data_IF_100491870035
#
_entry.id   IF_100491870035
#
_cell.length_a   1.000
_cell.length_b   1.000
_cell.length_c   1.000
_cell.angle_alpha   90.00
_cell.angle_beta   90.00
_cell.angle_gamma   90.00
#
_symmetry.space_group_name_H-M   'P 1'
#
loop_
_entity.id
_entity.type
_entity.pdbx_description
1 polymer ?
#
# COMPACT_ATOMS: atom_id res chain seq x y z
N UNK A 1 17.41 4.89 -4.25
CA UNK A 1 16.77 5.47 -3.65
C UNK A 1 15.34 5.30 -3.88
N UNK A 2 14.86 5.93 -2.46
CA UNK A 2 13.20 5.71 -2.31
C UNK A 2 12.51 6.28 -3.33
N UNK A 3 11.79 6.11 -4.08
CA UNK A 3 10.70 6.73 -4.94
C UNK A 3 9.37 6.56 -4.22
N UNK A 4 9.57 8.06 -3.74
CA UNK A 4 8.10 8.18 -2.80
C UNK A 4 6.97 7.33 -3.17
N UNK A 5 6.45 7.40 -4.53
CA UNK A 5 5.23 6.95 -5.17
C UNK A 5 4.88 5.44 -4.63
N UNK A 6 5.74 4.64 -4.91
CA UNK A 6 5.24 3.49 -4.38
C UNK A 6 5.03 3.01 -2.99
N UNK A 7 5.70 3.56 -2.20
CA UNK A 7 5.64 3.73 -0.68
C UNK A 7 4.56 3.96 -0.09
N UNK A 8 3.92 4.70 -1.00
CA UNK A 8 2.43 5.90 -0.11
C UNK A 8 1.30 5.20 -0.17
N UNK A 9 1.36 4.16 -1.52
CA UNK A 9 0.13 3.19 -1.21
C UNK A 9 0.15 1.91 -0.40
N UNK A 10 1.14 1.58 -0.11
CA UNK A 10 1.20 0.22 0.57
C UNK A 10 1.50 0.93 2.23
N UNK A 11 1.80 2.40 2.54
CA UNK A 11 1.56 2.79 3.79
C UNK A 11 0.26 3.22 4.40
N UNK A 12 -0.63 3.15 3.21
CA UNK A 12 -2.10 3.82 3.31
C UNK A 12 -3.03 2.68 3.85
N UNK A 13 -2.57 1.63 4.25
CA UNK A 13 -3.75 0.65 4.98
C UNK A 13 -3.22 1.11 6.61
N UNK A 14 -4.10 1.12 7.23
CA UNK A 14 -4.47 1.74 8.70
C UNK A 14 -4.96 2.93 9.01
N UNK A 15 -4.98 3.17 10.58
CA UNK A 15 -6.21 4.02 10.90
C UNK A 15 -6.30 3.74 12.71
N UNK A 16 -7.54 4.79 13.03
CA UNK A 16 -7.29 4.37 14.62
C UNK A 16 -8.96 3.82 14.44
N UNK A 17 -9.24 3.29 16.06
CA UNK A 17 -10.71 3.28 16.74
C UNK A 17 -10.95 3.91 17.75
N UNK A 18 -11.88 4.58 18.23
CA UNK A 18 -12.66 5.24 18.89
C UNK A 18 -13.05 4.38 20.25
N UNK A 19 -12.50 4.33 21.65
CA UNK A 19 -13.69 3.65 22.77
C UNK A 19 -13.97 4.57 23.68
N UNK A 20 -15.22 3.83 24.20
CA UNK A 20 -15.66 4.77 25.19
C UNK A 20 -15.48 4.71 26.81
N UNK A 21 -15.01 5.49 27.02
CA UNK A 21 -14.27 5.26 28.57
C UNK A 21 -15.15 5.63 30.07
N UNK A 22 -15.18 5.12 30.62
CA UNK A 22 -15.80 5.34 31.97
C UNK A 22 -16.34 7.09 32.37
N UNK A 23 -15.21 7.62 32.32
CA UNK A 23 -15.35 9.38 32.23
C UNK A 23 -15.97 10.40 31.60
N UNK A 24 -15.91 9.63 30.54
CA UNK A 24 -16.90 10.34 29.01
C UNK A 24 -15.96 10.78 28.06
N UNK A 25 -14.57 10.67 28.19
CA UNK A 25 -13.84 11.15 27.07
C UNK A 25 -13.47 9.82 26.22
N UNK A 26 -13.71 9.64 25.18
CA UNK A 26 -13.05 8.59 23.81
C UNK A 26 -11.58 8.53 24.19
N UNK A 27 -10.99 7.23 24.35
CA UNK A 27 -9.72 7.16 23.91
C UNK A 27 -9.86 6.57 22.44
N UNK A 28 -8.51 6.49 22.07
CA UNK A 28 -8.27 6.61 20.65
C UNK A 28 -6.84 5.16 20.75
N UNK A 29 -7.36 4.23 19.55
CA UNK A 29 -6.06 3.34 19.38
C UNK A 29 -5.92 3.22 17.98
N UNK A 30 -4.46 2.50 17.72
CA UNK A 30 -4.05 2.48 16.34
C UNK A 30 -4.85 1.51 15.77
N UNK A 31 -5.00 1.18 14.44
CA UNK A 31 -4.75 -0.28 14.06
C UNK A 31 -3.65 -0.63 13.37
N UNK A 32 -3.40 -2.41 13.77
CA UNK A 32 -1.65 -2.32 13.54
C UNK A 32 -2.06 -3.05 12.00
N UNK A 33 -0.66 -2.66 11.22
CA UNK A 33 -0.45 -2.67 9.87
C UNK A 33 0.99 -3.42 9.58
N UNK A 34 0.76 -4.11 8.99
CA UNK A 34 2.35 -4.97 8.87
C UNK A 34 3.06 -4.64 7.33
N UNK A 35 3.72 -4.03 7.06
CA UNK A 35 4.22 -4.02 5.78
C UNK A 35 5.93 -4.56 5.99
N UNK A 36 6.09 -4.51 4.21
CA UNK A 36 7.35 -4.76 3.66
C UNK A 36 7.42 -4.84 2.68
N UNK A 37 8.45 -4.60 1.89
CA UNK A 37 8.87 -4.05 0.42
C UNK A 37 10.66 -4.11 0.57
N UNK A 38 10.88 -4.41 -1.08
CA UNK A 38 11.75 -4.43 -1.54
C UNK A 38 12.20 -3.79 -3.07
N UNK A 39 13.36 -3.09 -2.85
CA UNK A 39 13.24 -2.71 -4.66
C UNK A 39 14.78 -2.69 -5.00
N UNK A 40 15.07 -3.22 -5.84
CA UNK A 40 16.41 -3.41 -6.51
C UNK A 40 16.68 -2.99 -8.19
N UNK A 41 17.64 -1.85 -8.13
CA UNK A 41 18.00 -1.43 -9.43
C UNK A 41 19.52 -1.23 -9.60
N UNK A 42 19.73 -1.58 -10.80
CA UNK A 42 21.13 -1.32 -11.10
C UNK A 42 21.19 0.37 -11.22
N UNK A 43 22.77 0.40 -11.27
CA UNK A 43 23.50 1.95 -11.23
C UNK A 43 24.29 2.00 -12.95
N UNK A 44 23.71 1.34 -13.82
CA UNK A 44 24.51 1.23 -14.98
C UNK A 44 24.40 2.79 -15.75
N UNK A 45 24.98 3.16 -16.40
CA UNK A 45 24.90 5.02 -16.67
C UNK A 45 23.51 4.91 -17.80
N UNK A 46 24.06 3.93 -18.81
CA UNK A 46 22.96 4.25 -19.61
C UNK A 46 21.88 3.18 -19.58
N UNK A 47 21.84 1.52 -19.24
CA UNK A 47 20.45 1.22 -19.19
C UNK A 47 20.96 0.48 -17.59
N UNK A 48 19.36 1.40 -16.85
CA UNK A 48 19.60 0.81 -15.52
C UNK A 48 18.27 0.25 -14.98
N UNK A 49 18.27 -1.06 -15.25
CA UNK A 49 16.42 -1.82 -14.81
C UNK A 49 16.78 -1.76 -13.30
N UNK A 50 15.25 -1.70 -12.97
CA UNK A 50 14.70 -2.11 -11.39
C UNK A 50 13.76 -2.79 -11.58
N UNK A 51 13.63 -3.63 -10.12
CA UNK A 51 12.24 -4.55 -10.16
C UNK A 51 12.11 -3.75 -8.40
N UNK A 52 10.78 -3.79 -8.01
CA UNK A 52 10.19 -3.41 -6.91
C UNK A 52 8.99 -4.37 -6.73
N UNK A 53 8.91 -5.11 -5.04
CA UNK A 53 8.20 -5.79 -4.54
C UNK A 53 7.41 -5.54 -3.21
N UNK A 54 6.50 -5.12 -3.01
CA UNK A 54 5.67 -4.32 -1.47
C UNK A 54 4.54 -5.11 -0.91
N UNK A 55 4.90 -5.73 -0.09
CA UNK A 55 3.66 -6.13 0.43
C UNK A 55 3.09 -5.25 1.92
N UNK A 56 1.65 -5.32 2.10
CA UNK A 56 0.95 -4.78 3.09
C UNK A 56 -0.20 -5.56 3.73
N UNK A 57 -0.13 -5.94 4.82
CA UNK A 57 -1.27 -6.89 5.67
C UNK A 57 -2.20 -5.81 6.84
N UNK A 58 -3.17 -6.00 6.77
CA UNK A 58 -4.23 -5.01 7.94
C UNK A 58 -4.20 -6.38 8.79
N UNK A 59 -3.66 -6.01 10.03
CA UNK A 59 -3.36 -6.82 11.40
C UNK A 59 -4.30 -6.33 12.19
N UNK A 60 -5.38 -5.30 11.78
CA UNK A 60 -7.22 -5.07 12.65
C UNK A 60 -6.44 -4.49 14.02
N UNK A 61 -7.10 -4.75 14.91
CA UNK A 61 -7.40 -3.97 16.31
C UNK A 61 -6.99 -4.93 17.26
N UNK A 62 -6.51 -4.62 18.60
CA UNK A 62 -6.43 -5.65 19.77
C UNK A 62 -7.34 -6.00 20.53
N UNK A 63 -8.23 -4.69 20.15
CA UNK A 63 -9.77 -4.66 21.26
C UNK A 63 -10.89 -4.27 20.16
N UNK A 64 -11.68 -5.42 19.95
CA UNK A 64 -12.86 -5.46 19.37
C UNK A 64 -13.75 -4.52 19.58
N UNK A 65 -14.06 -3.61 20.90
CA UNK A 65 -15.08 -3.01 21.54
C UNK A 65 -14.64 -1.68 21.26
N UNK A 66 -14.75 -1.17 20.06
CA UNK A 66 -14.81 0.27 19.70
C UNK A 66 -16.12 0.56 19.27
N UNK A 67 -16.13 2.03 19.89
CA UNK A 67 -17.56 3.23 19.73
C UNK A 67 -17.50 2.98 18.00
N UNK A 68 -16.12 3.61 17.31
CA UNK A 68 -15.96 3.63 15.96
C UNK A 68 -15.01 3.56 15.66
N UNK A 69 -14.91 3.41 14.44
CA UNK A 69 -13.93 2.80 13.17
C UNK A 69 -13.28 3.98 11.85
N UNK A 70 -12.35 4.82 11.94
CA UNK A 70 -11.54 5.36 10.91
C UNK A 70 -10.39 5.13 10.71
N UNK A 71 -10.65 4.06 9.62
CA UNK A 71 -9.99 3.30 9.11
C UNK A 71 -9.82 3.54 7.15
N UNK A 72 -8.83 3.52 6.51
CA UNK A 72 -8.35 3.42 5.21
C UNK A 72 -8.44 2.10 4.56
N UNK A 73 -8.76 1.48 3.62
CA UNK A 73 -9.36 0.21 3.45
C UNK A 73 -10.53 -0.06 3.84
N UNK A 74 -11.26 -0.10 4.46
CA UNK A 74 -12.54 -0.09 4.57
C UNK A 74 -13.81 0.78 3.78
N UNK A 75 -14.76 0.00 3.14
CA UNK A 75 -15.86 0.72 2.21
C UNK A 75 -17.08 0.18 2.75
N UNK A 76 -18.07 0.39 3.15
CA UNK A 76 -19.22 -0.36 3.76
C UNK A 76 -19.20 -1.40 5.09
N UNK A 77 -19.31 -2.29 4.55
CA UNK A 77 -19.38 -3.22 5.32
C UNK A 77 -18.43 -4.77 4.80
N UNK A 78 -16.90 -4.22 3.90
CA UNK A 78 -15.96 -5.06 3.61
C UNK A 78 -14.33 -4.15 4.21
N UNK A 79 -13.34 -4.71 3.76
CA UNK A 79 -12.21 -4.23 4.50
C UNK A 79 -10.83 -4.86 3.69
N UNK A 80 -9.97 -4.25 3.49
CA UNK A 80 -8.69 -4.54 2.62
C UNK A 80 -8.41 -5.81 3.82
N UNK A 81 -8.00 -6.79 3.74
CA UNK A 81 -6.99 -7.76 4.01
C UNK A 81 -5.78 -7.48 3.87
N UNK A 82 -4.91 -7.38 2.58
CA UNK A 82 -3.89 -6.95 2.35
C UNK A 82 -3.42 -6.68 0.91
N UNK A 83 -2.49 -5.88 0.49
CA UNK A 83 -2.22 -5.42 -0.32
C UNK A 83 -1.04 -5.73 -1.14
N UNK A 84 -0.64 -6.04 -2.13
CA UNK A 84 0.77 -6.07 -2.76
C UNK A 84 1.31 -5.20 -4.29
N UNK A 85 2.32 -5.12 -4.36
CA UNK A 85 2.68 -4.67 -5.88
C UNK A 85 3.86 -5.05 -6.30
N UNK A 86 3.71 -5.41 -7.25
CA UNK A 86 4.96 -5.28 -7.93
C UNK A 86 5.05 -4.85 -8.95
N UNK A 87 6.45 -4.00 -9.31
CA UNK A 87 6.71 -3.15 -10.50
C UNK A 87 8.16 -3.98 -11.42
N UNK A 88 8.06 -3.36 -12.35
CA UNK A 88 9.37 -3.76 -13.25
C UNK A 88 9.43 -2.32 -13.80
N UNK A 89 11.18 -1.67 -13.89
CA UNK A 89 11.05 -0.13 -15.11
C UNK A 89 12.52 -0.56 -15.31
N UNK A 90 13.09 0.08 -16.49
CA UNK A 90 14.24 0.03 -17.00
C UNK A 90 14.27 1.99 -17.37
N UNK A 91 15.59 2.79 -16.92
CA UNK A 91 16.04 3.75 -17.24
C UNK A 91 17.01 3.63 -18.28
N UNK A 92 16.47 3.93 -19.49
CA UNK A 92 17.78 4.47 -20.32
C UNK A 92 17.95 5.98 -20.71
N UNK A 93 18.88 6.09 -20.40
CA UNK A 93 20.14 7.45 -20.37
C UNK A 93 21.08 7.71 -21.13
N UNK A 94 20.34 9.14 -21.80
CA UNK A 94 21.37 9.38 -23.13
C UNK A 94 22.09 10.93 -22.84
N UNK A 95 23.30 10.94 -22.43
CA UNK A 95 23.26 12.46 -21.90
C UNK A 95 22.65 12.60 -21.28
N UNK A 96 21.34 14.19 -21.50
CA UNK A 96 20.78 15.25 -20.67
C UNK A 96 19.47 14.20 -20.42
N UNK A 97 18.95 13.08 -21.13
CA UNK A 97 17.63 12.79 -21.85
C UNK A 97 17.80 11.56 -21.29
N UNK A 98 17.04 11.49 -20.51
CA UNK A 98 16.15 9.68 -19.62
C UNK A 98 14.44 9.49 -20.17
N UNK A 99 14.40 8.09 -20.59
CA UNK A 99 13.19 7.73 -20.92
C UNK A 99 13.46 6.36 -19.92
N UNK A 100 12.14 6.26 -19.13
CA UNK A 100 11.83 5.05 -18.17
C UNK A 100 10.45 4.62 -18.41
N UNK A 101 10.44 3.51 -19.29
CA UNK A 101 9.28 2.59 -19.17
C UNK A 101 9.35 1.60 -17.81
N UNK A 102 8.09 1.74 -17.29
CA UNK A 102 7.29 0.94 -16.37
C UNK A 102 6.19 0.42 -16.07
N UNK A 103 6.06 -1.04 -15.88
CA UNK A 103 5.07 -1.55 -15.81
C UNK A 103 4.78 -2.29 -14.46
N UNK A 104 3.42 -2.35 -14.05
CA UNK A 104 3.26 -2.06 -12.17
C UNK A 104 1.97 -3.33 -12.35
N UNK A 105 1.82 -3.69 -11.71
CA UNK A 105 0.48 -4.72 -11.06
C UNK A 105 0.65 -4.57 -9.35
N UNK A 106 -1.03 -3.97 -8.85
CA UNK A 106 -1.18 -3.67 -7.45
C UNK A 106 -2.72 -4.79 -7.51
N UNK A 107 -2.17 -5.43 -6.11
CA UNK A 107 -3.46 -6.39 -6.09
C UNK A 107 -3.50 -6.20 -4.63
N UNK A 108 -5.07 -6.02 -4.45
CA UNK A 108 -5.82 -6.08 -3.24
C UNK A 108 -6.87 -7.06 -3.04
N UNK A 109 -6.62 -7.26 -1.69
CA UNK A 109 -7.55 -8.56 -1.07
C UNK A 109 -8.61 -8.27 -0.11
N UNK A 110 -9.70 -8.47 -0.71
CA UNK A 110 -11.17 -7.55 0.29
C UNK A 110 -11.76 -8.98 0.87
N UNK A 111 -12.06 -8.37 1.97
CA UNK A 111 -12.88 -9.75 2.83
C UNK A 111 -14.58 -9.11 3.44
N UNK A 112 -14.91 -9.74 4.33
CA UNK A 112 -16.21 -8.79 5.02
C UNK A 112 -15.34 -8.44 6.23
N UNK A 113 -15.97 -6.95 7.07
CA UNK A 113 -15.23 -6.87 8.41
C UNK A 113 -15.82 -6.99 9.23
N UNK A 114 -14.92 -7.44 9.91
CA UNK A 114 -14.85 -8.02 11.74
C UNK A 114 -15.34 -7.14 12.19
N UNK A 115 -15.26 -7.63 13.86
CA UNK A 115 -15.19 -6.81 14.80
C UNK A 115 -14.06 -6.18 15.34
N UNK A 116 -13.00 -7.20 14.44
CA UNK A 116 -11.33 -6.52 14.98
C UNK A 116 -10.91 -5.77 13.81
N UNK A 117 -11.60 -5.49 13.01
CA UNK A 117 -11.44 -4.45 12.10
C UNK A 117 -10.50 -5.22 11.01
N UNK A 118 -10.62 -6.31 11.22
CA UNK A 118 -9.57 -7.64 9.79
C UNK A 118 -10.77 -7.94 8.75
N UNK A 119 -10.35 -8.55 7.71
CA UNK A 119 -10.99 -9.54 6.94
C UNK A 119 -11.52 -10.65 7.62
N UNK A 120 -12.84 -10.73 7.02
CA UNK A 120 -13.26 -12.23 7.73
C UNK A 120 -13.10 -13.17 6.26
N UNK A 121 -14.92 -13.66 6.01
CA UNK A 121 -15.60 -14.77 4.49
C UNK A 121 -15.22 -13.53 3.56
N UNK A 122 -16.06 -14.32 2.32
CA UNK A 122 -15.71 -13.97 1.00
C UNK A 122 -15.12 -12.95 0.19
N UNK A 123 -13.60 -13.49 0.58
CA UNK A 123 -13.11 -13.13 0.10
C UNK A 123 -12.70 -12.48 -1.24
N UNK A 124 -12.22 -11.52 -1.83
CA UNK A 124 -12.25 -11.18 -3.29
C UNK A 124 -11.21 -10.33 -3.47
N UNK A 125 -10.37 -10.87 -4.74
CA UNK A 125 -8.90 -10.49 -4.96
C UNK A 125 -9.44 -9.37 -6.06
N UNK A 126 -9.03 -8.01 -6.46
CA UNK A 126 -8.74 -6.86 -7.09
C UNK A 126 -7.61 -6.85 -7.82
N UNK A 127 -7.25 -6.94 -8.87
CA UNK A 127 -6.10 -6.32 -9.94
C UNK A 127 -6.31 -5.44 -10.45
N UNK A 128 -5.11 -4.24 -10.57
CA UNK A 128 -4.44 -3.40 -11.33
C UNK A 128 -3.41 -3.51 -12.28
N UNK A 129 -3.78 -3.16 -13.65
CA UNK A 129 -2.18 -3.46 -14.11
C UNK A 129 -1.96 -1.81 -14.82
N UNK A 130 -0.91 -1.34 -14.91
CA UNK A 130 -0.44 -0.40 -14.99
C UNK A 130 0.92 0.15 -15.81
N UNK A 131 0.51 0.33 -17.15
CA UNK A 131 2.05 0.82 -17.91
C UNK A 131 2.18 2.21 -17.91
N UNK A 132 3.55 2.63 -17.44
CA UNK A 132 3.68 4.54 -17.79
C UNK A 132 4.84 3.90 -18.02
N UNK A 133 5.21 5.51 -19.25
CA UNK A 133 6.41 5.80 -19.55
C UNK A 133 6.53 7.74 -19.25
N UNK A 134 7.59 7.48 -18.56
CA UNK A 134 8.42 8.85 -18.12
C UNK A 134 9.56 9.45 -18.60
N UNK A 135 9.43 10.73 -19.25
CA UNK A 135 10.50 11.30 -19.87
C UNK A 135 11.54 12.40 -19.14
N UNK A 136 12.20 12.79 -19.20
CA UNK A 136 13.00 14.01 -18.89
C UNK A 136 14.05 14.50 -19.21
N UNK A 137 14.52 15.62 -19.56
CA UNK A 137 15.49 16.26 -19.64
C UNK A 137 16.08 17.13 -18.67
N UNK A 138 17.64 16.68 -18.74
CA UNK A 138 18.12 17.79 -17.94
C UNK A 138 18.85 19.06 -18.63
N UNK A 139 18.73 20.34 -18.09
CA UNK A 139 19.14 21.59 -18.39
C UNK A 139 20.66 21.67 -17.83
#
# INVERSE_FOLDING_TARGET
GISGGNLHHLVMLGGYASYAETNGIDSYKPTKTSAFWVDIASNKPNVAPGVFFGYTKNSGLEDANYKSLYVRGVSGTRVVDNVWRASARVDFKQNKFKISPELEYTAATWGDLKTDATSGNNETNVGNFRALVSASYSF
#
